data_IF_177977072535
#
_entry.id   IF_177977072535
#
_cell.length_a   1.000
_cell.length_b   1.000
_cell.length_c   1.000
_cell.angle_alpha   90.00
_cell.angle_beta   90.00
_cell.angle_gamma   90.00
#
_symmetry.space_group_name_H-M   'P 1'
#
loop_
_entity.id
_entity.type
_entity.pdbx_description
1 polymer ?
#
# COMPACT_ATOMS: atom_id res chain seq x y z
N UNK A 1 43.18 8.35 -26.20
CA UNK A 1 42.82 7.08 -26.06
C UNK A 1 42.00 7.53 -24.95
N UNK A 2 40.49 6.77 -25.24
CA UNK A 2 39.34 7.27 -24.28
C UNK A 2 38.97 5.47 -23.66
N UNK A 3 39.53 5.23 -23.00
CA UNK A 3 38.84 4.33 -22.49
C UNK A 3 37.32 4.31 -21.73
N UNK A 4 36.41 3.27 -22.79
CA UNK A 4 35.04 2.91 -22.74
C UNK A 4 35.31 2.00 -21.76
N UNK A 5 34.74 2.08 -20.82
CA UNK A 5 34.87 0.88 -19.84
C UNK A 5 33.48 0.44 -20.45
N UNK A 6 33.88 -1.47 -20.78
CA UNK A 6 32.82 -1.94 -21.11
C UNK A 6 31.34 -1.54 -20.41
N UNK A 7 30.07 -2.08 -20.36
CA UNK A 7 29.01 -2.34 -20.06
C UNK A 7 29.14 -3.51 -19.01
N UNK A 8 29.33 -3.51 -17.60
CA UNK A 8 29.24 -4.03 -16.63
C UNK A 8 28.00 -5.48 -16.51
N UNK A 9 28.19 -6.76 -16.95
CA UNK A 9 27.64 -7.94 -16.91
C UNK A 9 26.47 -7.64 -15.97
N UNK A 10 25.63 -7.44 -16.36
CA UNK A 10 23.97 -7.66 -15.40
C UNK A 10 24.07 -9.23 -14.87
N UNK A 11 24.90 -9.48 -13.84
CA UNK A 11 24.56 -11.13 -13.42
C UNK A 11 23.21 -10.91 -12.81
N UNK A 12 22.24 -11.68 -13.19
CA UNK A 12 20.88 -12.00 -13.07
C UNK A 12 21.19 -12.30 -11.15
N UNK A 13 20.56 -12.14 -10.52
CA UNK A 13 19.52 -12.44 -9.13
C UNK A 13 19.93 -14.26 -9.20
N UNK A 14 20.68 -14.89 -7.96
CA UNK A 14 20.25 -16.12 -8.48
C UNK A 14 19.05 -16.50 -7.62
N UNK A 15 18.37 -17.78 -8.30
CA UNK A 15 17.21 -18.07 -7.85
C UNK A 15 16.86 -17.41 -6.06
N UNK A 16 15.40 -17.27 -5.45
CA UNK A 16 15.31 -16.40 -3.91
C UNK A 16 15.06 -17.89 -3.74
N UNK A 17 15.70 -17.63 -1.99
CA UNK A 17 15.73 -18.82 -1.05
C UNK A 17 15.00 -18.81 -0.23
N UNK A 18 13.96 -19.64 0.63
CA UNK A 18 13.03 -19.08 1.20
C UNK A 18 12.98 -17.76 2.31
N UNK A 19 13.95 -17.82 2.81
CA UNK A 19 14.69 -16.68 3.12
C UNK A 19 14.19 -15.47 2.48
N UNK A 20 14.42 -15.18 1.97
CA UNK A 20 14.09 -14.00 0.49
C UNK A 20 13.11 -13.77 0.38
N UNK A 21 12.10 -14.84 0.98
CA UNK A 21 10.31 -14.96 0.07
C UNK A 21 9.77 -14.65 1.80
N UNK A 22 8.64 -13.71 1.07
CA UNK A 22 7.40 -13.38 2.44
C UNK A 22 6.18 -13.62 1.79
N UNK A 23 5.18 -13.96 2.86
CA UNK A 23 4.00 -13.34 2.10
C UNK A 23 3.58 -12.27 2.48
N UNK A 24 2.60 -11.94 1.29
CA UNK A 24 1.91 -10.08 1.59
C UNK A 24 0.53 -10.54 1.45
N UNK A 25 -0.49 -10.13 2.51
CA UNK A 25 -1.65 -10.26 2.23
C UNK A 25 -2.94 -8.62 1.97
N UNK A 26 -3.30 -8.62 0.75
CA UNK A 26 -3.94 -7.31 0.85
C UNK A 26 -5.62 -7.78 1.38
N UNK A 27 -6.23 -7.15 1.64
CA UNK A 27 -7.10 -7.27 2.39
C UNK A 27 -8.29 -5.82 2.14
N UNK A 28 -9.04 -6.39 0.51
CA UNK A 28 -9.69 -5.02 0.08
C UNK A 28 -11.32 -5.22 0.23
N UNK A 29 -12.02 -4.40 0.32
CA UNK A 29 -13.24 -3.81 0.48
C UNK A 29 -14.35 -5.38 -0.45
N UNK A 30 -13.48 -5.75 -1.66
CA UNK A 30 -14.15 -6.38 -3.05
C UNK A 30 -13.29 -7.92 -2.77
N UNK A 31 -12.05 -7.76 -2.27
CA UNK A 31 -11.14 -9.25 -2.59
C UNK A 31 -10.66 -8.87 -1.38
N UNK A 32 -10.12 -10.45 -0.93
CA UNK A 32 -8.58 -10.54 -0.28
C UNK A 32 -7.96 -11.33 -0.87
N UNK A 33 -6.53 -10.98 -1.46
CA UNK A 33 -5.59 -11.22 -2.16
C UNK A 33 -4.19 -10.96 -1.21
N UNK A 34 -3.53 -12.09 -1.61
CA UNK A 34 -1.66 -12.84 -1.45
C UNK A 34 -1.14 -12.79 -2.24
N UNK A 35 0.14 -12.96 -1.65
CA UNK A 35 1.38 -13.33 -2.82
C UNK A 35 2.67 -13.46 -2.21
N UNK A 36 3.56 -14.44 -2.94
CA UNK A 36 4.78 -14.24 -2.45
C UNK A 36 5.52 -13.35 -2.77
N UNK A 37 6.34 -12.70 -2.67
CA UNK A 37 7.25 -11.70 -3.17
C UNK A 37 8.41 -12.22 -2.56
N UNK A 38 9.76 -11.85 -3.02
CA UNK A 38 10.68 -11.76 -3.57
C UNK A 38 11.57 -10.40 -2.68
N UNK A 39 11.84 -10.27 -1.60
CA UNK A 39 11.87 -9.16 -0.76
C UNK A 39 13.11 -8.17 -1.40
N UNK A 40 14.35 -9.06 -2.23
CA UNK A 40 15.30 -8.68 -3.08
C UNK A 40 15.01 -7.60 -3.68
N UNK A 41 13.74 -8.13 -4.65
CA UNK A 41 13.15 -7.05 -6.27
C UNK A 41 12.14 -6.60 -5.50
N UNK A 42 11.05 -7.10 -5.02
CA UNK A 42 9.94 -6.52 -5.19
C UNK A 42 8.93 -7.64 -5.59
N UNK A 43 9.30 -8.55 -6.56
CA UNK A 43 8.44 -9.04 -7.30
C UNK A 43 7.95 -10.09 -6.65
N UNK A 44 6.31 -10.16 -7.05
CA UNK A 44 5.93 -11.79 -6.63
C UNK A 44 6.67 -13.03 -7.85
N UNK A 45 6.43 -13.76 -6.91
CA UNK A 45 7.53 -14.92 -7.47
C UNK A 45 6.53 -16.24 -7.95
N UNK A 46 5.01 -15.93 -7.73
CA UNK A 46 3.73 -16.62 -7.86
C UNK A 46 2.59 -15.84 -8.33
N UNK A 47 1.90 -16.48 -9.09
CA UNK A 47 0.52 -15.79 -9.41
C UNK A 47 -0.59 -15.55 -7.89
N UNK A 48 -1.05 -14.02 -7.95
CA UNK A 48 -1.72 -13.34 -6.61
C UNK A 48 -2.79 -14.62 -6.50
N UNK A 49 -3.22 -14.87 -5.77
CA UNK A 49 -4.01 -15.90 -5.13
C UNK A 49 -5.65 -15.07 -4.42
N UNK A 50 -6.65 -14.83 -5.15
CA UNK A 50 -7.51 -14.28 -4.72
C UNK A 50 -9.32 -15.00 -4.03
N UNK A 51 -9.48 -14.46 -3.09
CA UNK A 51 -10.88 -14.47 -2.51
C UNK A 51 -11.39 -13.54 -2.02
N UNK A 52 -13.11 -13.65 -2.51
CA UNK A 52 -13.81 -12.58 -2.49
C UNK A 52 -13.95 -12.25 -0.89
N UNK A 53 -14.17 -10.78 -1.04
CA UNK A 53 -14.06 -10.19 0.91
C UNK A 53 -15.34 -10.90 1.31
N UNK A 54 -15.52 -11.45 2.55
CA UNK A 54 -17.38 -12.49 2.83
C UNK A 54 -18.15 -10.53 3.20
N UNK A 55 -19.41 -11.37 3.55
CA UNK A 55 -20.24 -10.46 3.69
C UNK A 55 -21.22 -10.83 4.62
N UNK A 56 -21.20 -10.14 6.15
CA UNK A 56 -20.20 -9.19 6.32
C UNK A 56 -18.95 -9.31 6.57
N UNK A 57 -17.92 -8.36 6.35
CA UNK A 57 -16.46 -8.75 6.58
C UNK A 57 -15.94 -8.16 8.08
N UNK A 58 -16.66 -9.37 9.14
CA UNK A 58 -16.44 -9.41 10.42
C UNK A 58 -14.95 -9.97 10.99
N UNK A 59 -14.45 -9.65 11.85
CA UNK A 59 -13.06 -9.90 12.00
C UNK A 59 -12.82 -11.29 11.93
N UNK A 60 -13.97 -12.39 12.78
CA UNK A 60 -13.73 -13.93 12.68
C UNK A 60 -13.89 -14.58 10.76
N UNK A 61 -14.96 -13.70 10.02
CA UNK A 61 -14.98 -14.27 8.71
C UNK A 61 -13.87 -13.79 8.32
N UNK A 62 -13.09 -12.77 8.09
CA UNK A 62 -12.15 -12.37 7.50
C UNK A 62 -11.20 -12.98 7.48
N UNK A 63 -10.63 -13.57 8.67
CA UNK A 63 -9.63 -14.21 9.14
C UNK A 63 -9.67 -15.71 8.25
N UNK A 64 -11.02 -16.01 8.48
CA UNK A 64 -11.23 -17.71 7.87
C UNK A 64 -10.30 -17.14 6.21
N UNK A 65 -10.46 -16.40 5.91
CA UNK A 65 -10.40 -15.99 4.10
C UNK A 65 -8.87 -15.96 4.19
N UNK A 66 -8.14 -15.32 5.19
CA UNK A 66 -6.68 -14.94 5.02
C UNK A 66 -6.20 -16.35 5.55
N UNK A 67 -6.63 -17.15 6.19
CA UNK A 67 -5.86 -18.24 6.18
C UNK A 67 -6.05 -19.25 5.25
N UNK A 68 -7.25 -19.30 4.30
CA UNK A 68 -7.57 -20.16 3.22
C UNK A 68 -6.31 -19.48 2.10
N UNK A 69 -5.94 -18.20 2.22
CA UNK A 69 -4.80 -17.24 0.95
C UNK A 69 -3.36 -17.66 1.90
N UNK A 70 -3.31 -17.87 2.86
CA UNK A 70 -1.82 -18.31 3.73
C UNK A 70 -1.81 -19.50 3.18
N UNK A 71 -3.06 -20.36 3.53
CA UNK A 71 -2.44 -22.26 3.51
C UNK A 71 -2.25 -22.47 2.04
N UNK A 72 -3.25 -21.47 0.71
CA UNK A 72 -2.33 -21.83 -0.63
C UNK A 72 -0.93 -21.22 -0.99
N UNK A 73 -0.94 -20.04 -0.66
CA UNK A 73 -0.25 -19.42 -0.97
C UNK A 73 1.49 -20.22 -0.18
N UNK A 74 1.57 -21.21 0.91
CA UNK A 74 2.75 -21.73 1.72
C UNK A 74 2.92 -23.26 1.20
N UNK A 75 1.84 -23.54 0.41
CA UNK A 75 1.22 -24.74 -0.40
C UNK A 75 2.37 -25.11 -1.33
N UNK A 76 2.62 -24.06 -2.31
CA UNK A 76 3.49 -23.70 -3.24
C UNK A 76 4.89 -24.09 -3.52
N UNK A 77 5.24 -24.29 -4.92
CA UNK A 77 6.94 -24.75 -4.92
C UNK A 77 7.79 -23.92 -4.09
N UNK A 78 7.58 -22.56 -4.44
CA UNK A 78 8.47 -20.95 -3.62
C UNK A 78 7.60 -20.66 -2.95
N UNK A 79 7.88 -20.69 -1.75
CA UNK A 79 6.71 -20.72 -0.79
C UNK A 79 8.03 -20.48 0.35
N UNK A 80 7.79 -19.52 1.48
CA UNK A 80 9.04 -18.87 2.42
C UNK A 80 8.73 -20.23 3.74
N UNK A 81 9.75 -19.29 4.57
CA UNK A 81 9.60 -20.49 5.74
C UNK A 81 8.23 -20.34 6.20
N UNK A 82 7.76 -21.66 6.66
CA UNK A 82 6.97 -21.18 7.33
C UNK A 82 6.37 -20.98 8.72
N UNK A 83 7.74 -20.66 9.63
CA UNK A 83 7.71 -19.95 10.39
C UNK A 83 8.13 -18.31 10.66
N UNK A 84 8.20 -17.63 9.12
CA UNK A 84 8.02 -16.48 8.76
C UNK A 84 6.91 -15.53 9.22
N UNK A 85 6.76 -14.43 9.63
CA UNK A 85 5.48 -13.64 9.64
C UNK A 85 4.64 -13.55 8.04
N UNK A 86 3.69 -13.04 8.77
CA UNK A 86 2.84 -12.92 7.24
C UNK A 86 2.57 -11.27 7.59
N UNK A 87 2.46 -10.40 6.17
CA UNK A 87 2.06 -9.14 6.43
C UNK A 87 0.68 -8.68 6.12
N UNK A 88 0.24 -8.24 6.26
CA UNK A 88 -1.81 -7.56 6.38
C UNK A 88 -1.72 -6.45 5.89
N UNK A 89 -1.87 -5.72 4.94
CA UNK A 89 -2.06 -4.53 4.69
C UNK A 89 -3.86 -4.53 5.18
N UNK A 90 -4.53 -3.61 5.36
CA UNK A 90 -5.91 -3.38 5.86
C UNK A 90 -6.29 -1.66 5.79
N UNK A 91 -7.67 -1.63 5.25
CA UNK A 91 -8.11 -0.61 4.68
C UNK A 91 -9.16 0.06 6.23
N UNK A 92 -7.94 0.32 6.87
CA UNK A 92 -8.36 1.35 8.12
C UNK A 92 -6.89 1.61 8.98
N UNK A 93 -6.64 2.86 9.63
CA UNK A 93 -6.02 3.46 10.78
C UNK A 93 -5.77 1.95 10.96
N UNK A 94 -4.36 1.74 11.38
CA UNK A 94 -3.71 0.51 12.41
C UNK A 94 -2.63 0.74 12.53
N UNK A 95 -3.28 1.07 14.23
CA UNK A 95 -1.63 1.78 15.26
C UNK A 95 -1.58 0.30 16.18
N UNK A 96 0.33 -0.18 16.06
CA UNK A 96 0.38 -1.37 16.81
C UNK A 96 -0.06 -2.23 17.25
N UNK A 97 -1.06 -2.73 15.68
CA UNK A 97 -2.01 -3.82 15.47
C UNK A 97 -3.15 -3.67 16.19
N UNK A 98 -3.87 -2.59 16.34
CA UNK A 98 -4.99 -2.23 16.97
C UNK A 98 -5.45 -1.44 15.49
N UNK A 99 -6.86 -1.60 15.31
CA UNK A 99 -7.75 -0.96 14.03
C UNK A 99 -8.64 0.33 15.01
N UNK A 100 -8.76 1.17 14.50
CA UNK A 100 -8.89 2.52 14.89
C UNK A 100 -10.44 3.02 13.99
N UNK A 101 -10.70 2.67 12.30
CA UNK A 101 -11.68 3.29 11.74
C UNK A 101 -12.08 2.21 10.99
N UNK A 102 -13.14 1.85 10.52
CA UNK A 102 -14.14 1.07 9.64
C UNK A 102 -14.72 1.09 8.44
N UNK A 103 -14.31 2.43 7.50
CA UNK A 103 -14.75 2.89 6.73
C UNK A 103 -15.20 2.04 5.27
N UNK A 104 -14.73 0.80 4.91
CA UNK A 104 -15.09 -0.21 4.04
C UNK A 104 -14.93 -1.32 4.70
N UNK A 105 -15.37 -1.32 5.82
CA UNK A 105 -14.86 -2.88 6.18
C UNK A 105 -16.07 -2.71 7.80
N UNK A 106 -16.68 -3.49 8.60
CA UNK A 106 -17.46 -3.84 9.67
C UNK A 106 -17.20 -3.34 10.58
N UNK A 107 -18.13 -2.70 11.37
CA UNK A 107 -17.71 -2.14 12.29
C UNK A 107 -17.09 -2.42 13.41
N UNK A 108 -17.32 -3.63 13.74
CA UNK A 108 -16.56 -4.96 14.81
C UNK A 108 -14.81 -5.02 14.60
N UNK A 109 -14.63 -4.35 13.42
CA UNK A 109 -13.35 -3.95 13.97
C UNK A 109 -12.72 -2.97 14.93
N UNK A 110 -13.10 -1.79 15.01
CA UNK A 110 -12.92 -0.83 15.78
C UNK A 110 -12.58 -1.64 17.10
N UNK A 111 -11.38 -1.09 17.44
CA UNK A 111 -11.03 -1.43 18.72
C UNK A 111 -9.90 -3.52 18.83
N UNK A 112 -10.26 -3.97 17.56
CA UNK A 112 -9.74 -5.20 17.56
C UNK A 112 -8.25 -5.16 16.95
N UNK A 113 -7.42 -6.26 17.80
CA UNK A 113 -6.05 -6.52 17.72
C UNK A 113 -6.26 -7.25 16.65
N UNK A 114 -5.94 -6.49 14.84
CA UNK A 114 -6.01 -7.07 13.68
C UNK A 114 -4.73 -8.87 13.73
N UNK A 115 -3.59 -7.78 14.64
CA UNK A 115 -2.55 -8.93 14.29
C UNK A 115 -2.76 -10.08 15.48
N UNK A 116 -3.01 -10.01 16.77
CA UNK A 116 -4.06 -11.09 17.45
C UNK A 116 -4.76 -12.27 16.70
N UNK A 117 -6.21 -11.47 16.21
CA UNK A 117 -7.14 -11.88 15.46
C UNK A 117 -6.54 -12.70 14.14
N UNK A 118 -5.43 -12.50 13.36
CA UNK A 118 -4.86 -12.96 12.23
C UNK A 118 -4.28 -13.86 13.13
N UNK A 119 -2.69 -14.04 13.79
CA UNK A 119 -2.10 -14.78 14.24
C UNK A 119 -2.76 -15.55 15.62
N UNK A 120 -4.32 -15.80 15.58
CA UNK A 120 -5.31 -16.99 16.21
C UNK A 120 -5.33 -18.13 14.96
N UNK A 121 -5.87 -17.30 13.55
CA UNK A 121 -6.54 -17.86 12.46
C UNK A 121 -5.47 -18.97 11.98
N UNK A 122 -4.23 -18.01 11.87
CA UNK A 122 -2.69 -19.15 11.25
C UNK A 122 -2.19 -19.57 12.36
N UNK A 123 -3.12 -20.46 13.34
CA UNK A 123 -2.02 -21.43 14.13
C UNK A 123 -0.76 -20.53 15.21
N UNK A 124 -0.94 -19.25 15.76
CA UNK A 124 -0.19 -18.80 16.32
C UNK A 124 1.34 -18.10 16.02
N UNK A 125 1.37 -18.06 13.98
CA UNK A 125 2.01 -17.59 13.30
C UNK A 125 2.23 -15.67 13.45
N UNK A 126 3.34 -15.37 13.52
CA UNK A 126 3.70 -13.95 13.76
C UNK A 126 3.04 -13.20 12.52
N UNK A 127 1.62 -12.28 13.10
CA UNK A 127 1.32 -11.29 11.90
C UNK A 127 1.63 -9.89 12.09
N UNK A 128 2.21 -9.18 11.19
CA UNK A 128 2.13 -6.96 11.08
C UNK A 128 0.83 -6.91 10.08
N UNK A 129 0.55 -6.07 10.93
CA UNK A 129 -0.23 -5.09 10.52
C UNK A 129 -0.42 -3.97 10.02
N UNK A 130 -0.70 -3.39 8.93
CA UNK A 130 -0.54 -1.92 8.56
C UNK A 130 -1.49 -1.52 7.62
N UNK A 131 -1.50 0.05 7.77
CA UNK A 131 -2.85 0.72 6.77
C UNK A 131 -2.41 0.22 4.74
N UNK A 132 -3.29 0.18 4.27
CA UNK A 132 -3.28 -0.68 2.88
C UNK A 132 -2.70 0.79 1.71
N UNK A 133 -3.05 2.00 2.59
CA UNK A 133 -2.06 3.00 1.73
C UNK A 133 -0.38 3.37 1.97
N UNK A 134 -0.47 3.10 3.69
CA UNK A 134 0.88 2.96 4.06
C UNK A 134 2.02 1.98 3.55
N UNK A 135 0.89 0.22 2.95
CA UNK A 135 1.47 -0.67 2.49
C UNK A 135 2.00 0.11 1.15
N UNK A 136 1.30 0.67 0.15
CA UNK A 136 1.34 0.78 -0.97
C UNK A 136 2.11 2.05 -1.22
N UNK A 137 2.54 3.03 -0.18
CA UNK A 137 3.47 3.83 -0.10
C UNK A 137 4.84 3.32 -0.16
N UNK A 138 4.97 2.42 1.44
CA UNK A 138 6.59 1.93 1.87
C UNK A 138 6.73 0.98 0.26
N UNK A 139 6.21 -0.05 -0.45
CA UNK A 139 6.56 -0.68 -1.50
C UNK A 139 6.85 0.40 -2.55
N UNK A 140 6.37 1.32 -3.45
CA UNK A 140 6.60 2.25 -3.94
C UNK A 140 7.93 3.35 -3.99
N UNK A 141 8.20 3.52 -2.18
CA UNK A 141 9.38 3.66 -1.93
C UNK A 141 10.55 3.11 -1.96
N UNK A 142 10.30 1.56 -1.86
CA UNK A 142 11.39 0.67 -2.11
C UNK A 142 11.64 0.13 -3.29
N UNK A 143 10.95 -0.02 -4.09
CA UNK A 143 11.05 -0.79 -5.22
C UNK A 143 10.21 0.09 -6.61
N UNK A 144 9.50 0.85 -6.44
CA UNK A 144 8.64 2.04 -7.64
C UNK A 144 9.35 3.24 -7.88
N UNK A 145 8.63 3.77 -8.42
CA UNK A 145 8.91 5.33 -8.60
C UNK A 145 9.43 5.80 -7.43
N UNK A 146 9.91 5.73 -5.89
CA UNK A 146 10.34 5.88 -5.14
C UNK A 146 11.74 6.09 -4.84
N UNK A 147 11.96 4.87 -5.22
CA UNK A 147 13.58 3.94 -5.10
C UNK A 147 14.50 5.00 -5.61
N UNK A 148 15.61 5.02 -4.48
CA UNK A 148 16.49 5.93 -4.32
C UNK A 148 16.19 7.46 -4.52
N UNK A 149 15.24 7.83 -3.89
CA UNK A 149 15.13 9.13 -3.84
C UNK A 149 14.67 9.81 -2.61
N UNK A 150 15.92 10.58 -2.19
CA UNK A 150 16.13 11.54 -0.99
C UNK A 150 14.49 12.90 -0.48
N UNK A 151 14.24 13.01 0.37
CA UNK A 151 13.45 13.69 0.70
C UNK A 151 12.06 12.93 1.18
N UNK A 152 10.80 13.93 1.09
CA UNK A 152 9.32 13.30 1.35
C UNK A 152 8.72 13.31 0.43
N UNK A 153 8.27 11.82 0.28
CA UNK A 153 7.69 11.58 -0.92
C UNK A 153 6.12 11.54 -0.25
N UNK A 154 4.70 11.89 -1.07
CA UNK A 154 4.05 11.56 -0.64
C UNK A 154 3.07 10.37 -2.14
N UNK A 155 2.24 9.76 -1.42
CA UNK A 155 2.36 8.87 -1.99
C UNK A 155 0.20 8.66 -1.99
N UNK A 156 -0.27 9.06 -2.77
CA UNK A 156 -1.59 9.61 -2.80
C UNK A 156 -2.02 8.13 -3.66
N UNK A 157 -3.24 8.02 -3.40
CA UNK A 157 -3.92 6.78 -3.69
C UNK A 157 -5.55 7.11 -4.53
N UNK A 158 -5.88 7.10 -5.42
CA UNK A 158 -7.31 7.29 -6.00
C UNK A 158 -7.91 6.33 -6.26
N UNK A 159 -8.75 5.94 -5.53
CA UNK A 159 -9.92 5.02 -5.78
C UNK A 159 -11.23 5.50 -5.15
N UNK A 160 -12.05 4.33 -4.11
CA UNK A 160 -13.05 4.55 -3.52
C UNK A 160 -12.66 5.91 -2.70
N UNK A 161 -11.99 5.72 -2.02
CA UNK A 161 -11.72 6.96 -1.11
C UNK A 161 -10.18 7.82 -2.19
N UNK A 162 -9.58 8.39 -1.12
CA UNK A 162 -8.25 8.98 -1.40
C UNK A 162 -7.33 8.18 -0.04
N UNK A 163 -6.12 7.44 -0.15
CA UNK A 163 -5.95 7.13 0.71
C UNK A 163 -4.11 7.59 0.83
N UNK A 164 -3.63 7.92 1.34
CA UNK A 164 -1.99 8.56 1.73
C UNK A 164 -0.86 7.94 2.29
N UNK A 165 0.33 7.86 2.31
CA UNK A 165 1.37 8.00 2.41
C UNK A 165 2.68 8.72 2.37
N UNK A 166 2.99 8.96 3.20
CA UNK A 166 4.29 9.94 3.43
C UNK A 166 5.47 9.40 3.85
N UNK A 167 6.87 8.81 2.96
CA UNK A 167 8.19 8.67 3.44
C UNK A 167 9.05 9.98 3.25
N UNK A 168 9.25 10.25 4.75
CA UNK A 168 10.84 10.75 4.65
C UNK A 168 12.13 9.70 4.32
N UNK A 169 12.98 10.14 3.38
CA UNK A 169 14.19 9.58 3.42
C UNK A 169 14.14 7.65 4.04
N UNK A 170 13.07 7.48 3.13
CA UNK A 170 12.86 5.82 3.27
C UNK A 170 12.28 5.37 4.02
N UNK A 171 11.38 6.35 5.00
CA UNK A 171 10.95 5.88 6.46
C UNK A 171 8.81 6.16 6.44
N UNK A 172 8.24 5.76 6.20
CA UNK A 172 7.16 5.95 6.49
C UNK A 172 6.51 6.48 7.50
N UNK A 173 6.06 7.74 7.85
CA UNK A 173 5.17 7.91 8.67
C UNK A 173 4.01 7.83 8.49
N UNK A 174 3.61 6.67 9.62
CA UNK A 174 2.31 5.91 9.13
C UNK A 174 0.70 6.77 9.80
N UNK A 175 0.12 5.77 9.28
CA UNK A 175 -1.39 6.71 8.76
C UNK A 175 -1.47 7.94 8.84
N UNK A 176 -1.07 8.17 7.93
CA UNK A 176 -1.73 9.75 7.36
C UNK A 176 -3.22 10.03 6.26
N UNK A 177 -3.86 10.38 6.77
CA UNK A 177 -5.31 10.62 6.54
C UNK A 177 -5.27 11.45 5.83
N UNK A 178 -5.15 11.93 4.23
CA UNK A 178 -4.76 13.05 3.70
C UNK A 178 -6.28 13.42 3.02
N UNK A 179 -6.97 12.12 2.73
CA UNK A 179 -8.24 12.22 1.88
C UNK A 179 -9.01 13.22 3.12
N UNK A 180 -8.78 12.76 4.10
CA UNK A 180 -9.80 13.39 5.04
C UNK A 180 -9.50 14.87 5.64
N UNK A 181 -8.64 15.27 4.34
CA UNK A 181 -8.16 16.91 4.80
C UNK A 181 -9.35 17.75 4.26
N UNK A 182 -9.98 18.88 5.24
CA UNK A 182 -11.32 19.83 4.62
C UNK A 182 -10.52 20.80 3.63
N UNK A 183 -11.28 20.92 2.71
CA UNK A 183 -10.64 21.58 1.54
C UNK A 183 -11.75 22.24 0.97
N UNK A 184 -12.35 23.93 1.19
CA UNK A 184 -13.35 24.66 0.45
C UNK A 184 -14.88 24.08 1.30
N UNK A 185 -14.67 23.59 2.83
CA UNK A 185 -15.42 22.83 3.58
C UNK A 185 -16.08 21.67 3.32
N UNK A 186 -15.48 20.89 2.41
CA UNK A 186 -15.21 19.56 1.90
C UNK A 186 -14.83 18.58 2.54
N UNK A 187 -14.70 17.58 3.06
CA UNK A 187 -14.06 16.01 2.82
C UNK A 187 -13.57 16.07 1.61
N UNK A 188 -12.12 16.45 1.17
CA UNK A 188 -10.95 16.42 0.25
C UNK A 188 -11.82 14.76 -0.98
N UNK A 189 -11.92 13.66 -0.17
CA UNK A 189 -11.97 12.37 -0.70
C UNK A 189 -13.32 12.30 -1.19
N UNK A 190 -14.50 13.44 -0.10
CA UNK A 190 -15.82 12.99 -1.11
C UNK A 190 -15.91 13.80 -2.29
N UNK A 191 -14.80 14.34 -2.38
CA UNK A 191 -14.66 15.70 -4.08
C UNK A 191 -13.94 15.49 -5.08
N UNK A 192 -12.60 14.77 -4.62
CA UNK A 192 -11.69 14.36 -5.17
C UNK A 192 -11.41 12.63 -5.84
N UNK A 193 -11.99 12.17 -5.04
CA UNK A 193 -11.33 10.40 -5.17
C UNK A 193 -11.99 9.94 -6.56
N UNK A 194 -11.66 8.96 -6.68
CA UNK A 194 -12.47 8.50 -8.31
C UNK A 194 -13.59 7.71 -8.42
N UNK A 195 -14.45 7.40 -7.08
CA UNK A 195 -15.58 7.54 -6.88
C UNK A 195 -16.73 8.68 -6.83
N UNK A 196 -15.81 9.58 -6.28
CA UNK A 196 -16.54 11.30 -6.11
C UNK A 196 -16.91 11.70 -7.58
N UNK A 197 -15.48 11.46 -8.24
CA UNK A 197 -15.94 11.50 -9.71
C UNK A 197 -17.27 11.06 -10.67
N UNK A 198 -17.30 10.00 -10.25
CA UNK A 198 -18.63 8.92 -10.57
C UNK A 198 -19.79 9.05 -10.48
N UNK A 199 -19.59 9.56 -8.97
CA UNK A 199 -21.04 9.77 -8.26
C UNK A 199 -21.70 11.22 -8.73
N UNK A 200 -20.28 12.39 -9.10
CA UNK A 200 -20.73 13.38 -9.45
C UNK A 200 -20.58 13.52 -10.67
N UNK A 201 -20.96 12.67 -11.90
CA UNK A 201 -20.88 12.71 -13.08
C UNK A 201 -19.85 13.86 -13.69
N UNK A 202 -18.75 13.60 -13.08
CA UNK A 202 -17.44 14.82 -13.39
C UNK A 202 -16.86 14.53 -14.65
N UNK A 203 -17.14 15.17 -15.62
CA UNK A 203 -15.98 15.51 -16.95
C UNK A 203 -14.96 15.44 -16.58
N UNK A 204 -13.62 14.94 -17.14
CA UNK A 204 -12.56 15.11 -17.19
C UNK A 204 -11.77 16.27 -16.20
N UNK A 205 -12.23 16.82 -17.30
CA UNK A 205 -11.62 18.57 -17.12
C UNK A 205 -12.26 19.03 -15.61
N UNK A 206 -13.54 18.65 -15.28
CA UNK A 206 -13.90 19.19 -13.96
C UNK A 206 -12.86 18.50 -12.77
N UNK A 207 -13.08 16.95 -12.70
CA UNK A 207 -12.15 16.10 -12.39
C UNK A 207 -10.87 16.86 -11.55
N UNK A 208 -10.13 17.09 -12.93
CA UNK A 208 -8.91 17.76 -12.91
C UNK A 208 -8.49 19.26 -12.02
N UNK A 209 -9.71 19.62 -12.04
CA UNK A 209 -9.64 21.19 -11.24
C UNK A 209 -9.76 20.65 -9.65
N UNK A 210 -10.68 19.79 -9.05
CA UNK A 210 -10.97 19.18 -8.20
C UNK A 210 -9.54 18.58 -7.52
N UNK A 211 -8.50 17.67 -8.50
CA UNK A 211 -7.12 17.28 -8.15
C UNK A 211 -6.43 17.99 -7.71
N UNK A 212 -6.60 19.19 -8.76
CA UNK A 212 -5.41 20.70 -8.86
C UNK A 212 -6.06 21.26 -7.37
N UNK A 213 -7.00 21.32 -6.87
CA UNK A 213 -7.38 21.84 -5.15
C UNK A 213 -7.08 21.21 -4.08
N UNK A 214 -6.50 19.69 -4.59
CA UNK A 214 -6.50 18.45 -3.97
C UNK A 214 -4.82 18.88 -3.18
N UNK A 215 -4.31 18.59 -4.68
CA UNK A 215 -2.86 18.32 -4.61
C UNK A 215 -2.47 19.97 -3.95
N UNK A 216 -2.39 21.01 -4.57
CA UNK A 216 -2.19 22.36 -4.18
C UNK A 216 -1.97 22.74 -2.82
N UNK A 217 -3.53 21.93 -1.99
CA UNK A 217 -3.40 22.12 -0.61
C UNK A 217 -2.19 21.33 -0.03
N UNK A 218 -2.06 19.84 -0.28
CA UNK A 218 -0.80 19.04 0.02
C UNK A 218 0.31 19.45 0.26
N UNK A 219 0.31 19.68 -1.28
CA UNK A 219 1.86 20.45 -1.41
C UNK A 219 2.10 22.13 -0.46
N UNK A 220 1.28 22.82 -0.50
CA UNK A 220 1.41 24.01 0.43
C UNK A 220 1.59 23.85 2.20
N UNK A 221 1.13 22.42 2.28
CA UNK A 221 1.00 21.91 3.54
C UNK A 221 2.55 21.28 3.83
N UNK A 222 2.91 19.99 3.22
CA UNK A 222 3.30 18.96 3.33
C UNK A 222 5.17 19.60 2.72
N UNK A 223 4.89 20.41 1.22
CA UNK A 223 6.42 20.39 0.06
C UNK A 223 6.80 19.09 -0.17
N UNK A 224 6.34 18.04 -0.42
CA UNK A 224 6.90 17.43 -1.09
C UNK A 224 7.55 17.29 -2.05
N UNK A 225 9.01 16.49 -2.33
CA UNK A 225 9.89 16.34 -3.08
C UNK A 225 9.19 15.12 -4.65
N UNK A 226 8.47 15.04 -4.02
CA UNK A 226 7.29 13.90 -5.37
C UNK A 226 5.92 13.35 -4.80
N UNK A 227 5.06 13.59 -5.79
CA UNK A 227 3.62 12.92 -5.27
C UNK A 227 4.26 11.54 -6.18
N UNK A 228 3.67 10.48 -5.86
CA UNK A 228 3.27 9.27 -6.57
C UNK A 228 1.79 8.78 -6.66
N UNK A 229 1.65 8.95 -8.14
CA UNK A 229 -0.13 9.12 -7.86
C UNK A 229 -0.61 7.27 -8.20
N UNK A 230 -1.36 6.36 -7.41
CA UNK A 230 -2.13 5.17 -7.16
C UNK A 230 -3.25 5.01 -7.29
N UNK A 231 -3.72 4.31 -7.40
CA UNK A 231 -5.41 3.66 -7.35
C UNK A 231 -5.75 2.91 -8.65
N UNK A 232 -6.76 2.81 -8.79
CA UNK A 232 -7.27 2.68 -9.89
C UNK A 232 -7.56 3.68 -10.94
N UNK A 233 -7.81 5.26 -10.85
CA UNK A 233 -7.63 5.99 -11.41
C UNK A 233 -6.18 5.89 -12.29
N UNK A 234 -4.88 5.68 -11.84
CA UNK A 234 -3.60 5.89 -12.07
C UNK A 234 -3.15 4.94 -14.09
N UNK A 235 -4.37 4.14 -13.59
CA UNK A 235 -4.37 3.39 -15.27
C UNK A 235 -4.30 4.48 -16.75
N UNK A 236 -5.16 5.14 -16.17
CA UNK A 236 -5.26 6.42 -17.47
C UNK A 236 -5.11 7.93 -17.38
N UNK A 237 -3.53 8.23 -16.75
CA UNK A 237 -3.23 9.67 -16.64
C UNK A 237 -3.59 10.43 -17.27
N UNK A 238 -3.81 9.92 -18.50
CA UNK A 238 -3.94 11.13 -20.01
C UNK A 238 -5.56 11.88 -19.94
N UNK A 239 -6.22 10.92 -19.30
CA UNK A 239 -7.97 11.45 -19.18
C UNK A 239 -7.45 12.61 -17.98
N UNK A 240 -6.42 13.05 -17.28
CA UNK A 240 -6.95 13.92 -15.80
C UNK A 240 -5.79 14.49 -15.53
N UNK A 241 -4.51 14.13 -15.75
CA UNK A 241 -2.94 14.73 -15.81
C UNK A 241 -3.00 16.68 -16.09
N UNK A 242 -3.32 16.08 -17.73
CA UNK A 242 -3.43 17.31 -18.58
C UNK A 242 -3.75 18.45 -18.08
N UNK A 243 -4.95 18.55 -16.97
CA UNK A 243 -5.86 20.06 -16.33
C UNK A 243 -5.06 20.40 -14.96
N UNK A 244 -3.73 19.50 -14.83
CA UNK A 244 -3.41 20.12 -13.66
C UNK A 244 -1.93 20.29 -13.21
N UNK A 245 -1.46 19.50 -13.62
CA UNK A 245 0.14 19.06 -13.80
C UNK A 245 0.96 20.07 -13.57
N UNK A 246 0.92 20.53 -14.51
CA UNK A 246 1.47 21.88 -15.11
C UNK A 246 1.30 23.02 -13.89
N UNK A 247 0.34 22.76 -13.16
CA UNK A 247 -0.12 24.10 -12.16
C UNK A 247 0.54 23.58 -10.67
N UNK A 248 1.08 22.41 -10.46
CA UNK A 248 2.10 21.98 -8.93
C UNK A 248 3.08 21.95 -9.41
N UNK A 249 3.82 22.34 -8.62
CA UNK A 249 5.68 22.77 -8.49
C UNK A 249 6.34 21.36 -8.39
N UNK A 250 5.54 20.31 -7.78
CA UNK A 250 6.22 19.01 -6.82
C UNK A 250 5.97 18.05 -8.38
N UNK A 251 7.26 17.99 -8.66
CA UNK A 251 7.05 16.37 -9.95
C UNK A 251 6.01 15.45 -9.59
N UNK A 252 5.59 14.62 -10.25
CA UNK A 252 4.44 14.17 -10.35
C UNK A 252 4.57 12.95 -11.17
N UNK A 253 4.50 11.24 -10.56
CA UNK A 253 4.55 10.40 -11.48
C UNK A 253 3.11 9.22 -11.53
N UNK A 254 3.34 8.49 -11.92
CA UNK A 254 2.22 7.22 -11.99
C UNK A 254 3.01 6.19 -10.54
N UNK A 255 2.49 5.22 -10.10
CA UNK A 255 2.74 4.12 -9.21
C UNK A 255 3.21 3.22 -10.27
N UNK A 256 4.35 2.44 -9.84
CA UNK A 256 4.76 1.43 -10.72
C UNK A 256 4.61 -0.20 -10.32
N UNK A 257 4.19 -0.18 -8.94
CA UNK A 257 3.71 -1.44 -8.71
C UNK A 257 2.07 -1.54 -8.90
N UNK A 258 1.40 -0.76 -8.82
CA UNK A 258 0.15 -0.51 -9.35
C UNK A 258 -0.66 -1.84 -8.47
N UNK A 259 -1.72 -3.00 -8.87
CA UNK A 259 -2.36 -3.86 -8.20
C UNK A 259 -1.40 -4.54 -6.79
N UNK A 260 -0.19 -4.89 -7.21
CA UNK A 260 0.81 -5.31 -6.13
C UNK A 260 1.42 -4.53 -5.56
N UNK A 261 1.11 -3.32 -5.38
CA UNK A 261 1.42 -2.65 -4.22
C UNK A 261 1.30 -2.95 -3.20
N UNK A 262 -0.33 -2.99 -2.21
CA UNK A 262 -0.55 -3.48 -1.04
C UNK A 262 0.23 -4.67 -0.48
N UNK A 263 -0.12 -5.46 -1.17
CA UNK A 263 0.94 -7.47 -1.19
C UNK A 263 2.25 -6.78 -0.76
N UNK A 264 3.37 -6.15 -1.58
CA UNK A 264 4.59 -6.11 -1.37
C UNK A 264 4.73 -5.86 -0.42
N UNK A 265 4.23 -4.28 -0.43
CA UNK A 265 4.08 -3.42 0.91
C UNK A 265 3.86 -3.98 2.01
N UNK A 266 2.99 -5.07 2.36
CA UNK A 266 3.16 -5.75 3.18
C UNK A 266 3.49 -6.52 3.93
N UNK A 267 3.97 -7.68 2.28
CA UNK A 267 5.32 -8.33 3.19
C UNK A 267 6.63 -8.14 3.00
N UNK A 268 7.07 -6.80 2.54
CA UNK A 268 7.98 -5.93 3.13
C UNK A 268 7.78 -5.30 4.80
N UNK A 269 7.00 -5.37 4.67
CA UNK A 269 6.80 -4.78 6.05
C UNK A 269 6.56 -5.70 7.65
N UNK A 270 6.39 -7.21 7.00
CA UNK A 270 6.93 -7.87 7.71
C UNK A 270 7.86 -8.58 7.51
N UNK A 271 8.68 -8.59 6.91
CA UNK A 271 10.30 -8.83 6.56
C UNK A 271 11.41 -8.20 7.37
N UNK A 272 10.85 -7.27 7.97
CA UNK A 272 11.80 -6.70 8.94
C UNK A 272 12.90 -5.75 8.00
N UNK A 273 12.43 -5.57 7.34
CA UNK A 273 13.47 -4.50 6.44
C UNK A 273 13.02 -2.99 7.29
N UNK A 274 12.17 -2.92 8.37
CA UNK A 274 12.23 -1.84 9.40
C UNK A 274 13.10 -1.69 10.16
N UNK A 275 13.28 -0.41 10.94
CA UNK A 275 14.11 -0.57 12.49
C UNK A 275 13.52 -1.17 13.25
N UNK A 276 13.58 -2.18 14.23
CA UNK A 276 13.23 -2.89 15.24
C UNK A 276 12.33 -2.43 15.84
N UNK A 277 10.93 -2.53 15.76
CA UNK A 277 9.58 -2.38 16.37
C UNK A 277 10.46 -2.78 18.00
N UNK A 278 10.03 -2.27 18.67
CA UNK A 278 10.36 -2.77 20.45
C UNK A 278 9.18 -3.06 20.23
N UNK A 279 9.43 -4.46 20.74
CA UNK A 279 8.72 -5.83 20.90
C UNK A 279 8.04 -5.10 21.94
N UNK A 280 6.38 -5.36 22.49
CA UNK A 280 5.30 -4.88 23.25
C UNK A 280 6.00 -5.93 24.20
N UNK A 281 6.71 -5.55 25.58
CA UNK A 281 7.15 -6.12 26.98
C UNK A 281 8.42 -5.88 27.10
N UNK A 282 9.01 -5.77 26.65
CA UNK A 282 10.56 -5.58 27.43
C UNK A 282 10.69 -3.39 27.27
N UNK A 283 9.96 -3.18 28.64
CA UNK A 283 10.39 -2.20 29.51
C UNK A 283 11.02 -2.16 30.61
#
# INVERSE_FOLDING_TARGET
MSDYAEPGVITELPAPTPKDLQIGVDIGGTGIKGGIVDLRTGNLVSDRFRIDTPKPATPAAVAEVVRRVVDELQSRDLAPDPESAVGIDFPAVVKNGMVFSAANVDDSWINTDLEQVMSEALDGRTVYGLNDADAAGLAEATYGQGRNRDGLIAVITLGTGIGSALINDGKLIPNTELGHLEIDGHNAESQASARAREVHELSWKKYGKRLYRYFEHVQMLFSPDLFIIGGGISKNPEKFMPYFEDQIRTPMVMAALRNNAGIVGAALWAGGMLPERKRRGEA
#
